data_IF_850153557329
#
_entry.id   IF_850153557329
#
_cell.length_a   1.000
_cell.length_b   1.000
_cell.length_c   1.000
_cell.angle_alpha   90.00
_cell.angle_beta   90.00
_cell.angle_gamma   90.00
#
_symmetry.space_group_name_H-M   'P 1'
#
loop_
_entity.id
_entity.type
_entity.pdbx_description
1 polymer ?
#
# COMPACT_ATOMS: atom_id res chain seq x y z
N UNK A 1 -14.55 3.84 10.26
CA UNK A 1 -13.97 4.76 9.45
C UNK A 1 -15.04 5.99 9.38
N UNK A 2 -16.12 5.25 8.79
CA UNK A 2 -17.39 6.14 8.60
C UNK A 2 -17.58 7.11 9.98
N UNK A 3 -17.47 6.91 11.14
CA UNK A 3 -18.06 8.00 11.74
C UNK A 3 -16.52 8.84 12.19
N UNK A 4 -15.19 9.12 12.25
CA UNK A 4 -14.38 9.74 12.15
C UNK A 4 -14.60 10.58 10.50
N UNK A 5 -15.08 10.17 9.27
CA UNK A 5 -15.78 11.10 7.98
C UNK A 5 -16.56 11.69 8.31
N UNK A 6 -17.89 11.45 9.06
CA UNK A 6 -18.48 12.21 9.89
C UNK A 6 -18.37 13.24 10.78
N UNK A 7 -17.20 12.43 11.74
CA UNK A 7 -16.97 13.71 12.81
C UNK A 7 -16.10 15.01 11.53
N UNK A 8 -15.78 14.81 10.88
CA UNK A 8 -14.79 16.23 9.57
C UNK A 8 -15.74 16.36 8.99
N UNK A 9 -16.73 16.69 9.79
CA UNK A 9 -17.98 17.35 8.82
C UNK A 9 -18.69 16.76 7.33
N UNK A 10 -18.22 15.08 7.14
CA UNK A 10 -18.53 14.61 5.50
C UNK A 10 -20.20 13.91 5.85
N UNK A 11 -20.58 14.13 4.75
CA UNK A 11 -21.38 13.32 4.41
C UNK A 11 -21.24 12.35 3.57
N UNK A 12 -21.63 11.08 4.38
CA UNK A 12 -21.16 9.61 4.00
C UNK A 12 -22.59 8.96 3.69
N UNK A 13 -22.56 8.61 2.55
CA UNK A 13 -23.68 7.94 1.71
C UNK A 13 -23.50 6.47 1.67
N UNK A 14 -23.90 5.46 1.75
CA UNK A 14 -24.02 4.10 1.83
C UNK A 14 -25.11 3.88 0.66
N UNK A 15 -24.46 3.22 -0.52
CA UNK A 15 -25.56 3.20 -2.02
C UNK A 15 -26.74 2.01 -1.26
N UNK A 16 -27.50 1.99 -1.46
CA UNK A 16 -28.78 1.53 -1.09
C UNK A 16 -28.21 0.16 -2.09
N UNK A 17 -27.90 0.19 -3.22
CA UNK A 17 -28.01 -1.43 -4.11
C UNK A 17 -26.24 -1.74 -4.54
N UNK A 18 -25.37 -2.70 -4.21
CA UNK A 18 -24.56 -2.83 -4.86
C UNK A 18 -23.94 -2.72 -6.24
N UNK A 19 -23.02 -2.22 -6.21
CA UNK A 19 -22.29 -2.22 -7.91
C UNK A 19 -22.34 -3.45 -9.19
N UNK A 20 -22.72 -4.68 -8.37
CA UNK A 20 -23.01 -5.99 -8.96
C UNK A 20 -24.28 -5.32 -9.73
N UNK A 21 -25.60 -5.11 -8.98
CA UNK A 21 -26.52 -4.72 -9.46
C UNK A 21 -26.43 -3.07 -10.31
N UNK A 22 -25.83 -2.88 -11.01
CA UNK A 22 -25.86 -1.91 -11.91
C UNK A 22 -26.19 -1.23 -12.36
N UNK A 23 -27.45 -1.43 -12.64
CA UNK A 23 -28.91 -0.13 -12.74
C UNK A 23 -29.35 0.35 -12.16
N UNK A 24 -29.81 -0.69 -10.77
CA UNK A 24 -30.25 0.12 -9.54
C UNK A 24 -29.40 0.59 -8.91
N UNK A 25 -27.89 0.36 -8.74
CA UNK A 25 -26.83 1.44 -8.19
C UNK A 25 -26.35 2.50 -9.24
N UNK A 26 -26.90 2.62 -10.29
CA UNK A 26 -26.45 3.39 -11.57
C UNK A 26 -28.00 4.95 -10.87
N UNK A 27 -28.88 4.02 -11.01
CA UNK A 27 -30.06 4.87 -10.62
C UNK A 27 -30.14 5.62 -9.20
N UNK A 28 -29.62 5.00 -8.39
CA UNK A 28 -29.35 5.39 -6.69
C UNK A 28 -27.97 6.47 -6.60
N UNK A 29 -27.15 6.60 -7.76
CA UNK A 29 -26.44 7.31 -7.68
C UNK A 29 -26.58 8.67 -8.34
N UNK A 30 -27.76 8.68 -10.13
CA UNK A 30 -28.28 9.39 -10.45
C UNK A 30 -29.29 10.38 -9.57
N UNK A 31 -29.77 9.48 -8.78
CA UNK A 31 -30.69 10.49 -7.80
C UNK A 31 -30.09 10.99 -7.15
N UNK A 32 -28.69 10.72 -6.54
CA UNK A 32 -27.56 11.44 -5.30
C UNK A 32 -27.36 12.99 -5.82
N UNK A 33 -26.82 12.57 -6.90
CA UNK A 33 -26.30 13.25 -7.72
C UNK A 33 -27.14 14.51 -8.17
N UNK A 34 -28.17 13.86 -8.23
CA UNK A 34 -29.55 15.28 -8.83
C UNK A 34 -29.83 16.18 -7.71
N UNK A 35 -29.68 15.58 -6.64
CA UNK A 35 -30.27 16.02 -4.89
C UNK A 35 -29.31 17.12 -4.84
N UNK A 36 -27.87 16.32 -4.63
CA UNK A 36 -26.72 17.23 -4.32
C UNK A 36 -26.12 18.01 -5.60
N UNK A 37 -25.73 19.62 -4.84
CA UNK A 37 -25.21 20.31 -5.87
C UNK A 37 -23.77 20.02 -5.65
N UNK A 38 -23.12 19.19 -6.62
CA UNK A 38 -21.51 18.61 -6.60
C UNK A 38 -21.13 19.22 -7.57
N UNK A 39 -19.73 20.12 -7.55
CA UNK A 39 -19.01 20.74 -8.71
C UNK A 39 -18.16 19.69 -9.06
N UNK A 40 -17.60 18.79 -7.88
CA UNK A 40 -16.67 18.15 -8.34
C UNK A 40 -17.22 16.47 -8.07
N UNK A 41 -16.60 15.40 -9.29
CA UNK A 41 -16.93 13.79 -8.81
C UNK A 41 -15.69 13.45 -8.94
N UNK A 42 -15.03 13.13 -7.86
CA UNK A 42 -13.24 12.12 -7.49
C UNK A 42 -13.88 10.76 -7.54
N UNK A 43 -14.01 9.97 -8.92
CA UNK A 43 -13.85 8.63 -8.46
C UNK A 43 -12.53 7.78 -7.96
N UNK A 44 -12.66 6.56 -7.08
CA UNK A 44 -11.65 5.98 -6.80
C UNK A 44 -11.67 4.58 -6.93
N UNK A 45 -12.04 4.22 -7.89
CA UNK A 45 -12.54 3.07 -8.26
C UNK A 45 -11.86 2.74 -9.51
N UNK A 46 -10.68 3.11 -9.94
CA UNK A 46 -10.00 2.54 -11.05
C UNK A 46 -10.86 2.49 -12.56
N UNK A 47 -10.72 1.60 -12.94
CA UNK A 47 -11.60 1.36 -14.70
C UNK A 47 -13.20 1.46 -14.18
N UNK A 48 -13.77 0.93 -13.02
CA UNK A 48 -14.98 0.89 -12.72
C UNK A 48 -15.43 2.43 -12.54
N UNK A 49 -14.79 3.56 -12.59
CA UNK A 49 -15.10 4.94 -12.64
C UNK A 49 -15.49 5.19 -13.37
N UNK A 50 -15.20 4.41 -14.17
CA UNK A 50 -16.27 4.71 -15.69
C UNK A 50 -17.87 4.66 -15.63
N UNK A 51 -18.10 3.82 -14.60
CA UNK A 51 -19.88 3.63 -13.96
C UNK A 51 -20.13 4.84 -13.53
N UNK A 52 -19.07 5.63 -12.75
CA UNK A 52 -19.98 6.49 -12.32
C UNK A 52 -19.76 8.04 -13.03
N UNK A 53 -18.68 8.16 -13.59
CA UNK A 53 -18.56 9.10 -15.26
C UNK A 53 -19.74 8.63 -16.42
N UNK A 54 -20.07 7.85 -16.49
CA UNK A 54 -21.58 7.53 -17.40
C UNK A 54 -23.02 8.32 -16.53
N UNK A 55 -22.86 7.40 -15.23
CA UNK A 55 -23.77 8.21 -14.10
C UNK A 55 -24.42 9.40 -13.99
N UNK A 56 -23.41 10.05 -14.27
CA UNK A 56 -23.13 11.25 -14.66
C UNK A 56 -23.04 12.01 -15.36
N UNK A 57 -22.92 11.82 -16.69
CA UNK A 57 -23.58 12.19 -17.84
C UNK A 57 -24.45 12.95 -18.28
N UNK A 58 -24.51 14.13 -18.30
CA UNK A 58 -25.88 15.50 -18.42
C UNK A 58 -26.21 16.07 -17.27
N UNK A 59 -25.23 15.90 -16.03
CA UNK A 59 -24.98 16.43 -14.90
C UNK A 59 -24.75 17.76 -14.90
N UNK A 60 -24.64 18.82 -14.34
CA UNK A 60 -23.77 19.81 -14.19
C UNK A 60 -22.69 19.99 -13.48
N UNK A 61 -22.00 18.91 -13.34
CA UNK A 61 -20.48 18.57 -12.93
C UNK A 61 -19.96 18.85 -13.45
N UNK A 62 -18.71 19.88 -12.85
CA UNK A 62 -17.53 21.26 -13.25
C UNK A 62 -16.20 20.33 -13.79
N UNK A 63 -16.14 19.55 -12.86
CA UNK A 63 -14.69 18.79 -12.77
C UNK A 63 -14.61 17.01 -12.30
N UNK A 64 -14.34 16.23 -12.99
CA UNK A 64 -14.17 14.58 -13.44
C UNK A 64 -13.07 14.42 -12.79
N UNK A 65 -12.75 13.71 -12.03
CA UNK A 65 -11.37 13.18 -11.78
C UNK A 65 -11.47 11.28 -11.39
N UNK A 66 -11.07 10.69 -12.26
CA UNK A 66 -10.46 9.40 -12.06
C UNK A 66 -9.17 8.71 -11.61
N UNK A 67 -9.39 8.68 -10.01
CA UNK A 67 -7.83 8.45 -9.16
C UNK A 67 -7.69 6.88 -9.52
N UNK A 68 -6.22 6.31 -9.75
CA UNK A 68 -6.06 5.08 -9.81
C UNK A 68 -5.12 4.74 -9.09
N UNK A 69 -5.66 3.87 -8.22
CA UNK A 69 -5.07 2.95 -7.39
C UNK A 69 -4.12 1.32 -7.56
N UNK A 70 -4.43 0.81 -8.67
CA UNK A 70 -4.36 -0.28 -8.80
C UNK A 70 -3.57 -0.43 -10.34
N UNK A 71 -2.25 -0.99 -10.61
CA UNK A 71 -1.76 -1.25 -11.61
C UNK A 71 -2.58 -1.94 -12.50
N UNK A 72 -3.94 -2.17 -12.37
CA UNK A 72 -4.87 -2.99 -13.25
C UNK A 72 -4.83 -4.41 -13.52
N UNK A 73 -3.73 -5.12 -12.86
CA UNK A 73 -3.64 -6.90 -12.79
C UNK A 73 -4.53 -7.18 -11.89
N UNK A 74 -5.03 -7.06 -10.51
CA UNK A 74 -5.40 -7.80 -9.60
C UNK A 74 -7.00 -7.82 -9.77
N UNK A 75 -7.63 -8.04 -10.83
CA UNK A 75 -8.76 -8.01 -11.34
C UNK A 75 -9.26 -9.79 -11.40
N UNK A 76 -9.46 -10.54 -10.65
CA UNK A 76 -9.63 -12.30 -11.54
C UNK A 76 -10.72 -11.93 -12.35
N UNK A 77 -10.43 -11.70 -13.81
CA UNK A 77 -11.34 -12.17 -14.86
C UNK A 77 -10.71 -13.52 -15.13
N UNK A 78 -12.08 -14.61 -15.54
CA UNK A 78 -12.07 -15.60 -15.94
C UNK A 78 -11.04 -15.78 -17.22
N UNK A 79 -10.60 -14.68 -18.54
CA UNK A 79 -10.34 -15.07 -19.22
C UNK A 79 -9.83 -14.20 -20.17
N UNK A 80 -8.66 -13.91 -20.68
CA UNK A 80 -8.07 -12.70 -21.78
C UNK A 80 -9.17 -12.06 -22.45
N UNK A 81 -10.03 -12.74 -23.31
CA UNK A 81 -10.83 -12.57 -24.39
C UNK A 81 -12.29 -11.29 -23.26
N UNK A 82 -12.44 -11.62 -21.69
CA UNK A 82 -13.73 -10.79 -21.28
C UNK A 82 -12.70 -9.59 -20.81
N UNK A 83 -11.43 -10.12 -20.05
CA UNK A 83 -10.72 -8.67 -19.74
C UNK A 83 -10.62 -8.07 -20.46
N UNK A 84 -10.52 -7.51 -22.13
CA UNK A 84 -10.40 -6.71 -23.03
C UNK A 84 -11.37 -6.67 -23.81
N UNK A 85 -12.75 -7.12 -23.54
CA UNK A 85 -14.22 -6.88 -24.31
C UNK A 85 -14.54 -5.76 -23.08
N UNK A 86 -14.43 -5.86 -21.59
CA UNK A 86 -15.06 -5.21 -21.01
C UNK A 86 -14.12 -3.97 -20.10
N UNK A 87 -12.62 -4.04 -19.65
CA UNK A 87 -11.44 -3.48 -19.40
C UNK A 87 -11.33 -2.26 -20.17
N UNK A 88 -11.32 -2.48 -21.51
CA UNK A 88 -10.83 -1.76 -22.76
C UNK A 88 -11.80 -0.67 -23.18
N UNK A 89 -13.22 -0.92 -23.06
CA UNK A 89 -14.31 -0.60 -23.09
C UNK A 89 -14.05 0.49 -22.60
N UNK A 90 -14.31 0.28 -20.91
CA UNK A 90 -14.04 1.31 -19.48
C UNK A 90 -13.08 2.08 -19.56
N UNK A 91 -12.40 1.85 -19.71
CA UNK A 91 -10.68 2.52 -19.59
C UNK A 91 -11.24 3.50 -20.72
N UNK A 92 -11.09 3.43 -21.93
CA UNK A 92 -11.67 4.30 -22.78
C UNK A 92 -12.98 5.29 -22.66
N UNK A 93 -14.00 4.82 -21.71
CA UNK A 93 -15.23 5.92 -20.92
C UNK A 93 -14.26 6.43 -20.23
N UNK A 94 -13.54 6.17 -19.49
CA UNK A 94 -12.93 7.07 -18.57
C UNK A 94 -11.71 8.40 -18.84
N UNK A 95 -10.89 7.77 -19.90
CA UNK A 95 -10.01 8.29 -21.27
C UNK A 95 -10.62 9.39 -21.85
N UNK A 96 -12.11 9.39 -22.31
CA UNK A 96 -13.03 10.39 -22.41
C UNK A 96 -13.84 11.45 -21.53
N UNK A 97 -13.85 10.84 -20.66
CA UNK A 97 -14.97 11.67 -19.88
C UNK A 97 -14.36 12.04 -18.68
N UNK A 98 -12.99 11.96 -18.03
CA UNK A 98 -12.48 12.22 -17.00
C UNK A 98 -12.04 13.48 -17.39
N UNK A 99 -11.71 14.66 -17.05
CA UNK A 99 -10.84 16.11 -16.54
C UNK A 99 -9.56 16.07 -16.44
N UNK A 100 -9.30 15.29 -15.26
CA UNK A 100 -8.19 14.80 -14.63
C UNK A 100 -7.87 13.08 -14.75
N UNK A 101 -6.79 12.55 -14.80
CA UNK A 101 -6.43 11.25 -14.78
C UNK A 101 -4.95 11.04 -13.61
N UNK A 102 -5.56 10.83 -12.37
CA UNK A 102 -4.56 10.43 -11.30
C UNK A 102 -3.89 9.42 -10.89
N UNK A 103 -2.87 9.04 -10.74
CA UNK A 103 -2.57 7.75 -10.56
C UNK A 103 -1.83 7.97 -9.11
N UNK A 104 -1.67 7.04 -8.52
CA UNK A 104 -0.74 7.12 -6.61
C UNK A 104 0.88 6.48 -6.73
N UNK A 105 0.97 6.38 -8.14
CA UNK A 105 2.41 6.17 -8.65
C UNK A 105 2.51 6.54 -10.03
N UNK A 106 3.94 6.55 -10.45
CA UNK A 106 4.39 6.29 -11.75
C UNK A 106 3.57 5.45 -12.74
N UNK A 107 3.83 4.61 -11.64
CA UNK A 107 3.43 3.21 -12.74
C UNK A 107 1.83 2.59 -12.59
N UNK A 108 1.19 3.31 -11.50
CA UNK A 108 -0.28 2.83 -11.73
C UNK A 108 -0.74 3.71 -12.64
N UNK A 109 -0.33 5.11 -12.81
CA UNK A 109 -0.75 6.00 -13.65
C UNK A 109 -0.81 5.55 -15.36
N UNK A 110 0.90 5.22 -15.57
CA UNK A 110 1.19 4.60 -17.17
C UNK A 110 0.49 3.40 -17.35
N UNK A 111 0.51 2.47 -16.83
CA UNK A 111 -0.24 1.63 -16.76
C UNK A 111 -2.18 1.75 -16.72
N UNK A 112 -2.33 2.56 -16.47
CA UNK A 112 -4.02 2.72 -16.81
C UNK A 112 -4.07 3.73 -17.98
N UNK A 113 -3.08 4.38 -18.53
CA UNK A 113 -3.17 5.27 -19.47
C UNK A 113 -2.51 4.22 -20.75
N UNK A 114 -1.75 3.05 -20.32
CA UNK A 114 -1.44 2.20 -21.29
C UNK A 114 -0.68 2.38 -22.50
N UNK A 115 -0.84 2.90 -23.75
CA UNK A 115 -0.31 3.04 -24.82
C UNK A 115 -0.17 4.63 -24.79
N UNK A 116 -1.52 5.43 -24.08
CA UNK A 116 -1.57 6.56 -24.59
C UNK A 116 -0.20 7.64 -23.98
N UNK A 117 0.92 8.44 -24.29
CA UNK A 117 1.27 9.42 -23.71
C UNK A 117 0.72 10.63 -22.36
N UNK A 118 1.35 10.59 -21.50
CA UNK A 118 0.54 11.73 -20.54
C UNK A 118 0.33 13.00 -21.04
N UNK A 119 -0.95 13.78 -20.70
CA UNK A 119 -1.22 15.14 -20.84
C UNK A 119 -0.69 15.74 -19.78
N UNK A 120 0.20 16.38 -19.68
CA UNK A 120 0.58 17.31 -18.40
C UNK A 120 -0.64 17.95 -17.77
N UNK A 121 -1.27 18.85 -18.36
CA UNK A 121 -2.76 19.52 -18.26
C UNK A 121 -3.77 18.51 -17.59
N UNK A 122 -3.47 17.51 -17.51
CA UNK A 122 -5.02 16.35 -17.32
C UNK A 122 -4.10 14.92 -16.26
N UNK A 123 -3.31 14.81 -16.72
CA UNK A 123 -2.37 13.28 -16.56
C UNK A 123 -1.38 13.73 -15.33
N UNK A 124 -1.76 13.32 -13.93
CA UNK A 124 -0.46 13.71 -13.05
C UNK A 124 -0.72 12.82 -11.47
N UNK A 125 0.49 12.69 -11.23
CA UNK A 125 0.81 11.64 -10.06
C UNK A 125 0.81 12.26 -8.87
N UNK A 126 -0.09 11.71 -7.79
CA UNK A 126 -0.67 12.50 -6.58
C UNK A 126 -0.43 11.24 -5.35
N UNK A 127 1.06 11.27 -5.01
CA UNK A 127 1.26 10.30 -4.16
C UNK A 127 0.18 10.38 -2.64
N UNK A 128 0.23 9.36 -2.11
CA UNK A 128 -0.38 9.28 -0.55
C UNK A 128 0.39 9.85 0.48
N UNK A 129 -0.33 11.06 0.79
CA UNK A 129 -0.19 11.98 1.76
C UNK A 129 0.27 10.77 3.20
N UNK A 130 1.75 11.19 4.00
CA UNK A 130 1.88 10.44 5.03
C UNK A 130 2.36 11.04 6.61
N UNK A 131 1.41 10.79 7.41
CA UNK A 131 1.60 11.95 8.83
C UNK A 131 2.75 11.55 9.23
N UNK A 132 3.90 11.82 9.73
CA UNK A 132 5.02 11.54 10.49
C UNK A 132 4.89 11.69 12.00
N UNK A 133 3.81 12.22 12.68
CA UNK A 133 3.62 12.67 13.64
C UNK A 133 3.57 11.01 14.50
N UNK A 134 2.78 9.96 13.87
CA UNK A 134 3.00 8.81 15.01
C UNK A 134 4.27 8.19 15.34
N UNK A 135 5.45 8.78 14.60
CA UNK A 135 6.85 8.28 14.38
C UNK A 135 7.42 9.29 15.09
N UNK A 136 7.25 10.45 14.95
CA UNK A 136 7.80 11.26 16.19
C UNK A 136 7.69 11.36 17.35
N UNK A 137 6.28 10.38 17.92
CA UNK A 137 6.89 10.51 19.22
C UNK A 137 6.33 9.37 19.88
N UNK A 138 6.89 7.97 19.25
CA UNK A 138 7.27 6.48 19.54
C UNK A 138 8.33 6.70 20.59
N UNK A 139 8.03 6.10 21.32
CA UNK A 139 9.48 5.60 23.13
C UNK A 139 10.42 4.93 22.05
N UNK A 140 10.03 3.75 21.47
CA UNK A 140 10.86 2.75 20.98
C UNK A 140 11.20 1.87 21.85
N UNK A 141 10.72 2.10 23.03
CA UNK A 141 11.09 1.07 23.88
C UNK A 141 11.36 -0.72 23.50
N UNK A 142 12.54 -0.81 22.96
CA UNK A 142 12.52 -2.33 22.48
C UNK A 142 13.03 -3.40 22.99
N UNK A 143 13.19 -3.25 24.13
CA UNK A 143 13.16 -4.43 25.62
C UNK A 143 11.69 -4.64 26.44
N UNK A 144 11.07 -3.64 26.23
CA UNK A 144 9.99 -3.98 26.72
C UNK A 144 8.97 -4.44 25.77
N UNK A 145 8.99 -3.83 24.03
CA UNK A 145 8.51 -4.92 23.64
C UNK A 145 8.45 -6.33 23.42
N UNK A 146 9.95 -6.41 23.62
CA UNK A 146 10.03 -7.73 23.40
C UNK A 146 9.80 -9.06 24.75
N UNK A 147 9.40 -8.26 25.06
CA UNK A 147 9.12 -8.71 26.79
C UNK A 147 7.81 -9.14 26.61
N UNK A 148 7.00 -8.01 25.78
CA UNK A 148 5.37 -8.06 25.78
C UNK A 148 5.33 -9.27 24.95
N UNK A 149 6.33 -9.92 24.19
CA UNK A 149 5.96 -10.77 23.11
C UNK A 149 6.90 -12.10 23.49
N UNK A 150 7.37 -12.22 24.66
CA UNK A 150 7.87 -13.30 25.09
C UNK A 150 9.00 -13.45 24.11
N UNK A 151 10.01 -13.05 23.78
CA UNK A 151 11.21 -12.66 22.91
C UNK A 151 12.30 -12.10 23.95
N UNK A 152 13.84 -13.18 23.77
CA UNK A 152 15.06 -12.82 24.46
C UNK A 152 14.96 -10.96 23.73
N UNK A 153 15.91 -10.13 25.07
CA UNK A 153 16.10 -8.95 24.84
C UNK A 153 16.73 -8.21 23.35
N UNK A 154 17.77 -9.25 23.21
CA UNK A 154 18.59 -9.70 22.08
C UNK A 154 17.77 -10.10 20.84
N UNK A 155 16.72 -10.54 20.91
CA UNK A 155 16.33 -11.12 19.66
C UNK A 155 15.91 -10.18 18.03
N UNK A 156 16.50 -10.58 17.38
CA UNK A 156 16.21 -9.76 16.02
C UNK A 156 15.05 -10.30 15.09
N UNK A 157 14.30 -8.86 14.96
CA UNK A 157 13.16 -8.81 14.56
C UNK A 157 12.62 -8.64 12.99
N UNK A 158 12.39 -9.75 12.44
CA UNK A 158 12.12 -9.12 10.63
C UNK A 158 10.67 -9.10 10.86
N UNK A 159 10.09 -7.65 10.72
CA UNK A 159 8.76 -7.01 10.79
C UNK A 159 8.56 -7.37 9.03
N UNK A 160 7.00 -8.21 8.83
CA UNK A 160 6.25 -7.99 8.06
C UNK A 160 4.99 -7.23 8.02
N UNK A 161 4.94 -6.12 7.69
CA UNK A 161 3.77 -5.17 7.89
C UNK A 161 2.71 -5.16 6.75
N UNK A 162 1.71 -5.62 6.64
CA UNK A 162 0.62 -5.23 5.56
C UNK A 162 -0.49 -6.56 5.47
N UNK A 163 -1.17 -6.77 4.50
CA UNK A 163 -2.24 -8.19 3.73
C UNK A 163 -1.36 -8.71 4.21
N UNK A 164 -1.92 -9.92 4.91
CA UNK A 164 -1.48 -11.54 4.19
C UNK A 164 -2.24 -11.98 3.27
N UNK A 165 -1.82 -11.64 2.33
CA UNK A 165 -2.21 -12.03 0.82
C UNK A 165 -0.99 -12.35 0.14
N UNK A 166 -1.62 -13.16 -1.07
CA UNK A 166 -0.62 -14.00 -2.22
C UNK A 166 -0.04 -12.87 -2.60
N UNK A 167 -0.97 -11.43 -3.36
CA UNK A 167 0.16 -10.82 -3.84
C UNK A 167 1.27 -10.19 -2.73
N UNK A 168 1.50 -10.57 -1.42
CA UNK A 168 2.28 -9.77 -0.14
C UNK A 168 3.17 -10.72 -0.16
N UNK A 169 3.11 -11.75 -0.42
CA UNK A 169 3.67 -12.92 -0.34
C UNK A 169 4.29 -13.46 1.08
N UNK A 170 3.50 -13.23 2.51
CA UNK A 170 4.05 -13.65 3.27
C UNK A 170 4.64 -14.80 3.70
N UNK A 171 4.43 -15.93 3.28
CA UNK A 171 4.80 -17.03 3.08
C UNK A 171 6.39 -17.41 3.13
N UNK A 172 6.62 -16.39 2.04
CA UNK A 172 8.43 -16.13 1.78
C UNK A 172 9.54 -15.66 2.97
N UNK A 173 8.35 -14.69 3.22
CA UNK A 173 9.03 -13.95 4.52
C UNK A 173 9.46 -15.52 6.25
N UNK A 174 8.56 -16.42 5.85
CA UNK A 174 9.16 -17.21 6.72
C UNK A 174 10.37 -18.34 6.35
N UNK A 175 10.07 -18.49 5.05
CA UNK A 175 11.40 -18.93 4.52
C UNK A 175 12.66 -17.86 4.61
N UNK A 176 12.82 -16.80 4.49
CA UNK A 176 13.82 -16.18 5.11
C UNK A 176 14.26 -15.94 6.24
N UNK A 177 13.24 -16.17 7.37
CA UNK A 177 13.30 -16.55 8.43
C UNK A 177 14.35 -18.04 8.73
N UNK A 178 13.72 -18.72 7.95
CA UNK A 178 14.20 -20.11 8.54
C UNK A 178 15.89 -20.21 8.27
N UNK A 179 16.11 -19.81 6.96
CA UNK A 179 17.95 -19.02 6.53
C UNK A 179 17.98 -18.78 7.72
N UNK A 180 17.44 -17.33 8.04
CA UNK A 180 18.21 -16.52 8.87
C UNK A 180 18.59 -16.73 10.12
N UNK A 181 17.73 -17.94 10.67
CA UNK A 181 18.01 -18.48 12.12
C UNK A 181 19.05 -19.35 11.71
N UNK A 182 19.39 -19.95 11.04
CA UNK A 182 20.44 -20.32 10.64
C UNK A 182 21.51 -19.38 10.53
N UNK A 183 22.01 -18.63 10.55
CA UNK A 183 23.06 -17.17 10.60
C UNK A 183 22.26 -16.45 12.02
N UNK A 184 21.77 -16.11 12.52
CA UNK A 184 21.54 -15.53 13.83
C UNK A 184 20.36 -16.77 14.59
N UNK A 185 20.35 -17.23 15.29
CA UNK A 185 19.37 -18.37 16.42
C UNK A 185 18.19 -17.16 16.47
N UNK A 186 18.53 -16.15 17.30
CA UNK A 186 17.47 -15.49 18.09
C UNK A 186 17.15 -14.81 17.16
N UNK A 187 16.92 -15.28 15.69
CA UNK A 187 15.78 -14.43 14.71
C UNK A 187 14.19 -14.78 15.21
N UNK A 188 13.95 -14.00 14.78
CA UNK A 188 12.00 -13.73 14.88
C UNK A 188 11.67 -13.28 13.73
N UNK A 189 10.25 -13.66 13.08
CA UNK A 189 9.42 -13.05 12.98
C UNK A 189 7.92 -12.43 13.26
N UNK A 190 7.94 -11.53 12.77
CA UNK A 190 6.41 -10.20 13.51
C UNK A 190 6.08 -9.82 12.08
N UNK A 191 4.67 -10.35 12.63
CA UNK A 191 3.58 -10.40 11.27
C UNK A 191 2.63 -9.27 11.78
N UNK A 192 2.33 -8.24 10.96
CA UNK A 192 1.04 -7.60 11.34
C UNK A 192 0.36 -7.18 10.17
N UNK A 193 -1.27 -7.35 10.03
CA UNK A 193 -2.34 -7.30 9.62
C UNK A 193 -3.24 -8.46 10.08
N UNK A 194 -3.74 -8.91 8.54
CA UNK A 194 -4.67 -9.81 8.37
C UNK A 194 -4.56 -10.56 6.64
N UNK A 195 -4.99 -11.44 6.93
CA UNK A 195 -5.57 -12.10 5.59
C UNK A 195 -5.72 -13.55 5.09
N UNK A 196 -5.78 -13.67 3.78
CA UNK A 196 -6.35 -15.37 3.72
C UNK A 196 -5.18 -16.23 3.59
N UNK A 197 -3.74 -15.60 4.45
CA UNK A 197 -2.51 -16.69 4.36
C UNK A 197 -2.05 -16.64 5.30
N UNK A 198 -3.11 -15.63 6.43
CA UNK A 198 -2.34 -16.10 8.08
C UNK A 198 -2.68 -17.78 8.47
N UNK A 199 -3.22 -19.09 7.80
CA UNK A 199 -2.86 -20.14 8.07
C UNK A 199 -1.52 -20.58 7.19
N UNK A 200 -1.72 -20.59 6.20
CA UNK A 200 -0.04 -20.98 5.17
C UNK A 200 1.32 -20.17 5.98
N UNK A 201 1.05 -19.54 6.44
CA UNK A 201 2.42 -18.65 7.36
C UNK A 201 2.31 -19.41 8.39
N UNK A 202 1.47 -19.68 9.41
CA UNK A 202 1.44 -20.81 10.27
C UNK A 202 1.95 -21.80 9.95
N UNK A 203 1.35 -22.55 9.44
CA UNK A 203 1.34 -23.88 8.50
C UNK A 203 2.78 -24.35 7.94
N UNK A 204 3.33 -23.42 7.58
CA UNK A 204 4.76 -23.37 6.83
C UNK A 204 5.60 -23.12 8.32
N UNK A 205 5.51 -22.22 8.75
CA UNK A 205 6.10 -22.54 10.18
C UNK A 205 6.39 -23.22 10.72
N UNK A 206 5.27 -24.41 10.76
CA UNK A 206 5.34 -25.41 12.11
C UNK A 206 6.30 -26.77 10.90
N UNK A 207 5.76 -26.37 9.74
CA UNK A 207 6.19 -27.31 9.00
C UNK A 207 8.04 -27.36 9.03
N UNK A 208 8.21 -26.31 8.97
CA UNK A 208 9.83 -25.56 9.46
C UNK A 208 10.62 -25.72 10.68
N UNK A 209 9.91 -26.03 11.66
CA UNK A 209 9.88 -26.10 13.11
C UNK A 209 10.12 -24.69 14.02
N UNK A 210 9.54 -23.82 13.37
CA UNK A 210 9.94 -22.36 13.46
C UNK A 210 8.34 -21.76 14.36
N UNK A 211 7.48 -22.40 14.69
CA UNK A 211 6.52 -22.11 15.35
C UNK A 211 6.67 -21.19 16.48
N UNK A 212 7.76 -21.31 17.23
CA UNK A 212 8.07 -20.62 18.19
C UNK A 212 8.80 -19.27 17.72
N UNK A 213 9.12 -18.92 16.79
CA UNK A 213 10.07 -18.47 15.97
C UNK A 213 8.61 -16.85 15.22
N UNK A 214 7.79 -17.25 14.94
CA UNK A 214 6.47 -16.32 14.62
C UNK A 214 5.54 -16.27 14.87
N UNK A 215 4.90 -14.54 14.92
CA UNK A 215 4.19 -14.21 16.12
C UNK A 215 3.22 -13.66 14.61
N UNK A 216 1.95 -13.83 14.80
CA UNK A 216 0.98 -12.98 14.18
C UNK A 216 0.28 -12.04 15.14
N UNK A 217 0.53 -10.45 14.97
CA UNK A 217 -0.47 -10.01 15.59
C UNK A 217 -1.72 -9.18 15.23
N UNK A 218 -2.24 -9.57 14.14
CA UNK A 218 -3.26 -8.96 13.80
C UNK A 218 -3.06 -7.78 13.44
N UNK A 219 -4.56 -7.00 13.15
CA UNK A 219 -4.51 -5.79 12.85
C UNK A 219 -4.17 -4.97 14.36
N UNK A 220 -3.25 -4.05 14.17
CA UNK A 220 -2.44 -3.12 14.65
C UNK A 220 -2.75 -2.37 14.96
N UNK A 221 -3.02 -0.43 16.05
CA UNK A 221 -3.31 0.30 15.77
C UNK A 221 -2.19 1.22 15.56
N UNK A 222 -0.65 0.24 17.09
CA UNK A 222 0.15 1.00 17.47
C UNK A 222 1.63 0.56 16.17
N UNK A 223 1.36 0.38 14.90
CA UNK A 223 2.32 0.03 14.08
C UNK A 223 3.41 1.03 13.94
N UNK A 224 3.61 2.12 13.96
CA UNK A 224 4.61 2.72 14.34
C UNK A 224 5.81 2.04 15.61
N UNK A 225 5.14 2.19 16.51
CA UNK A 225 5.61 1.73 17.66
C UNK A 225 6.72 0.17 17.33
N UNK A 226 5.55 -0.55 17.05
CA UNK A 226 6.26 -2.13 16.11
C UNK A 226 7.09 -1.66 15.78
N UNK A 227 6.97 -0.88 14.89
CA UNK A 227 8.04 -1.07 13.78
C UNK A 227 9.52 -0.27 14.12
N UNK A 228 9.48 0.99 15.23
CA UNK A 228 10.61 1.02 16.23
C UNK A 228 11.08 0.15 16.70
N UNK A 229 10.59 -0.45 17.31
CA UNK A 229 11.21 -1.72 18.11
C UNK A 229 11.41 -2.84 17.25
N UNK A 230 11.56 -3.05 15.71
CA UNK A 230 11.93 -4.09 14.96
C UNK A 230 13.19 -3.72 14.30
N UNK A 231 14.19 -4.85 13.77
CA UNK A 231 15.35 -4.60 13.51
C UNK A 231 15.13 -4.79 11.79
N UNK A 232 14.26 -5.05 11.20
CA UNK A 232 13.76 -5.18 9.96
C UNK A 232 12.61 -5.19 9.27
N UNK A 233 12.39 -4.12 8.41
CA UNK A 233 11.22 -4.83 7.55
C UNK A 233 11.32 -5.27 6.16
N UNK A 234 10.46 -6.38 5.93
CA UNK A 234 10.56 -7.51 4.75
C UNK A 234 9.33 -7.20 3.98
N UNK A 235 9.30 -6.70 2.28
CA UNK A 235 8.38 -6.93 1.46
C UNK A 235 8.56 -7.70 0.48
N UNK A 236 8.28 -9.11 0.33
CA UNK A 236 8.78 -9.48 -0.49
C UNK A 236 7.43 -9.89 -1.91
N UNK A 237 7.26 -8.88 -2.10
CA UNK A 237 6.05 -8.57 -3.32
C UNK A 237 6.52 -9.41 -4.62
N UNK A 238 5.68 -9.82 -5.05
CA UNK A 238 5.74 -10.82 -6.73
C UNK A 238 6.20 -9.27 -7.39
N UNK A 239 7.06 -9.94 -8.55
CA UNK A 239 6.98 -8.85 -9.53
C UNK A 239 5.53 -8.51 -10.21
N UNK A 240 5.12 -9.25 -10.61
CA UNK A 240 3.60 -9.21 -11.03
C UNK A 240 2.74 -9.94 -10.56
N UNK A 241 0.93 -9.00 -10.32
CA UNK A 241 1.46 -7.58 -10.22
C UNK A 241 2.18 -6.79 -9.38
N UNK A 242 2.53 -5.56 -10.14
CA UNK A 242 3.45 -4.58 -9.26
C UNK A 242 3.20 -4.19 -7.88
N UNK A 243 3.49 -3.77 -6.79
CA UNK A 243 2.88 -2.95 -5.64
C UNK A 243 2.53 -1.37 -5.95
N UNK A 244 1.33 -0.96 -6.41
CA UNK A 244 0.54 0.29 -6.38
C UNK A 244 2.02 1.16 -5.80
N UNK A 245 1.63 1.50 -4.64
CA UNK A 245 2.45 2.43 -3.94
C UNK A 245 3.33 1.94 -2.93
N UNK A 246 2.80 1.08 -1.73
CA UNK A 246 3.54 0.32 -0.80
C UNK A 246 3.38 1.62 0.36
N UNK A 247 2.55 1.94 1.20
CA UNK A 247 2.49 2.71 2.20
C UNK A 247 3.13 2.13 3.37
N UNK A 248 3.56 0.82 3.32
CA UNK A 248 4.37 0.20 4.92
C UNK A 248 5.74 0.10 4.47
N UNK A 249 6.27 0.80 2.84
CA UNK A 249 7.52 1.05 2.61
C UNK A 249 7.96 2.20 3.30
N UNK A 250 7.08 3.22 3.31
CA UNK A 250 6.92 4.46 3.43
C UNK A 250 7.17 4.74 5.24
N UNK A 251 5.96 3.98 5.97
CA UNK A 251 6.27 3.99 7.12
C UNK A 251 7.12 3.35 7.90
N UNK A 252 7.87 1.95 7.39
CA UNK A 252 9.33 1.64 7.68
C UNK A 252 10.50 2.58 7.35
N UNK A 253 10.87 3.19 6.76
CA UNK A 253 11.62 4.28 6.71
C UNK A 253 11.42 5.07 7.89
N UNK A 254 10.49 6.09 8.04
CA UNK A 254 10.23 7.20 9.60
C UNK A 254 10.43 6.02 10.17
N UNK A 255 9.77 5.02 10.58
CA UNK A 255 10.50 4.00 11.94
C UNK A 255 11.94 3.91 12.10
N UNK A 256 12.93 4.31 10.73
CA UNK A 256 14.22 4.17 11.13
C UNK A 256 14.45 2.23 10.33
N UNK A 257 13.80 1.89 9.71
CA UNK A 257 14.28 0.45 9.66
C UNK A 257 14.81 0.43 8.76
N UNK A 258 15.55 -0.23 8.72
CA UNK A 258 16.47 -1.24 7.15
C UNK A 258 15.13 -1.81 6.50
N UNK A 259 15.63 -2.47 5.41
CA UNK A 259 14.44 -2.90 4.12
C UNK A 259 14.94 -3.77 3.77
N UNK A 260 14.17 -5.20 3.43
CA UNK A 260 14.25 -6.12 2.41
C UNK A 260 13.01 -6.07 1.39
N UNK A 261 13.70 -5.59 0.34
CA UNK A 261 12.38 -5.29 -0.93
C UNK A 261 12.56 -6.28 -1.98
N UNK A 262 11.50 -6.41 -2.70
CA UNK A 262 11.55 -7.54 -4.29
C UNK A 262 11.62 -6.04 -5.28
N UNK A 263 11.83 -6.73 -6.38
CA UNK A 263 11.66 -6.13 -7.33
C UNK A 263 10.16 -5.61 -7.84
N UNK A 264 9.49 -6.47 -6.74
CA UNK A 264 7.92 -5.84 -7.17
C UNK A 264 7.71 -4.47 -6.60
N UNK A 265 8.59 -4.15 -5.88
CA UNK A 265 8.10 -2.70 -5.29
C UNK A 265 9.13 -1.48 -5.70
N UNK A 266 7.97 -0.72 -6.10
CA UNK A 266 8.28 0.67 -6.92
C UNK A 266 9.25 1.84 -5.97
N UNK A 267 10.28 2.38 -6.84
CA UNK A 267 10.85 3.89 -6.36
C UNK A 267 9.97 5.25 -5.67
N UNK A 268 8.62 4.93 -5.67
CA UNK A 268 7.83 5.88 -5.68
C UNK A 268 7.84 5.91 -4.36
N UNK A 269 8.19 5.43 -3.54
CA UNK A 269 7.53 5.30 -2.09
C UNK A 269 8.93 5.46 -1.14
N UNK A 270 10.46 5.71 -2.16
CA UNK A 270 11.57 5.85 -1.42
C UNK A 270 12.27 6.87 -1.15
N UNK A 271 12.38 7.24 0.07
CA UNK A 271 12.84 8.48 -0.01
C UNK A 271 14.63 8.91 0.29
N UNK A 272 14.79 10.00 0.19
CA UNK A 272 16.94 9.68 -0.49
C UNK A 272 17.31 9.04 1.04
N UNK A 273 16.98 9.30 2.06
CA UNK A 273 17.54 8.48 3.41
C UNK A 273 17.27 6.81 3.15
N UNK A 274 16.66 6.24 2.43
CA UNK A 274 15.85 4.94 2.48
C UNK A 274 17.07 3.92 2.80
N UNK A 275 17.04 3.19 3.47
CA UNK A 275 18.17 1.91 3.43
C UNK A 275 17.51 0.45 3.55
N UNK A 276 18.06 0.37 2.32
CA UNK A 276 17.14 -0.97 1.48
C UNK A 276 18.52 -2.16 0.35
N UNK A 277 17.57 -3.08 0.45
CA UNK A 277 18.40 -4.18 -0.45
C UNK A 277 17.05 -4.67 -1.14
N UNK A 278 17.09 -4.25 -2.51
CA UNK A 278 16.42 -4.85 -3.58
C UNK A 278 16.92 -6.24 -4.00
N UNK A 279 15.75 -7.45 -3.90
CA UNK A 279 16.41 -8.47 -4.28
C UNK A 279 15.29 -9.55 -5.02
N UNK A 280 15.56 -10.18 -6.44
CA UNK A 280 14.68 -10.97 -6.76
C UNK A 280 14.25 -11.96 -5.81
N UNK A 281 13.41 -12.89 -6.04
CA UNK A 281 12.60 -13.67 -5.64
C UNK A 281 13.16 -14.45 -6.05
N UNK A 282 13.14 -14.83 -6.87
CA UNK A 282 13.97 -16.03 -8.11
C UNK A 282 15.09 -16.46 -7.15
N UNK A 283 16.24 -15.68 -6.66
CA UNK A 283 17.35 -15.97 -5.84
C UNK A 283 17.19 -16.58 -4.53
N UNK A 284 15.95 -17.07 -4.41
CA UNK A 284 15.52 -17.56 -3.29
C UNK A 284 16.11 -17.12 -1.54
N UNK A 285 15.64 -17.32 -0.48
CA UNK A 285 15.50 -16.55 1.14
C UNK A 285 16.69 -16.87 1.12
N UNK A 286 17.66 -17.57 0.98
CA UNK A 286 19.04 -17.49 1.40
C UNK A 286 19.55 -16.36 1.06
N UNK A 287 19.80 -15.52 -0.44
CA UNK A 287 20.03 -14.76 -0.59
C UNK A 287 19.81 -13.60 0.62
N UNK A 288 18.82 -13.25 0.51
CA UNK A 288 18.19 -12.26 1.71
C UNK A 288 18.29 -12.66 2.74
N UNK A 289 18.27 -13.79 3.65
CA UNK A 289 18.83 -13.62 4.95
C UNK A 289 20.58 -13.44 5.23
N UNK A 290 21.51 -13.62 4.27
CA UNK A 290 22.86 -13.04 3.98
C UNK A 290 22.59 -11.53 4.32
N UNK A 291 21.68 -10.85 2.97
CA UNK A 291 21.97 -9.60 2.96
C UNK A 291 21.22 -8.89 3.89
N UNK A 292 20.40 -9.52 5.23
CA UNK A 292 19.92 -9.08 6.58
C UNK A 292 21.41 -9.21 7.35
N UNK A 293 22.23 -10.09 7.58
CA UNK A 293 22.65 -10.35 8.39
C UNK A 293 23.90 -9.27 8.04
N UNK A 294 24.73 -9.16 6.58
CA UNK A 294 25.80 -8.60 6.34
C UNK A 294 25.67 -6.80 6.56
N UNK A 295 24.17 -6.40 6.72
CA UNK A 295 23.93 -4.73 6.66
C UNK A 295 23.43 -4.42 8.53
N UNK A 296 23.36 -5.56 9.10
CA UNK A 296 23.51 -5.39 10.61
C UNK A 296 25.23 -4.97 11.12
N UNK A 297 25.68 -4.85 10.62
CA UNK A 297 26.91 -4.24 11.14
C UNK A 297 27.25 -2.65 10.47
N UNK A 298 26.00 -2.13 9.57
CA UNK A 298 26.33 -1.08 9.25
C UNK A 298 25.19 0.04 9.93
N UNK A 299 25.77 1.33 10.54
CA UNK A 299 24.86 2.03 11.05
C UNK A 299 22.94 2.02 10.80
N UNK A 300 22.87 2.25 12.24
CA UNK A 300 20.88 1.81 11.62
C UNK A 300 20.34 3.41 11.13
N UNK A 301 19.41 3.51 9.92
CA UNK A 301 19.32 4.59 9.50
C UNK A 301 18.24 5.48 10.46
N UNK A 302 18.59 6.75 10.08
CA UNK A 302 18.01 8.01 11.13
C UNK A 302 16.95 8.15 11.04
N UNK A 303 16.12 7.90 11.80
CA UNK A 303 14.78 8.27 11.59
C UNK A 303 14.41 9.89 11.80
N UNK A 304 15.14 10.91 12.25
CA UNK A 304 14.74 11.85 12.17
C UNK A 304 15.11 12.43 10.71
N UNK A 305 15.87 11.70 9.54
CA UNK A 305 16.17 11.98 8.31
C UNK A 305 15.69 11.32 7.81
N UNK A 306 14.95 10.84 7.55
CA UNK A 306 13.39 10.11 7.00
C UNK A 306 12.46 11.24 7.25
N UNK A 307 12.21 11.39 8.27
CA UNK A 307 11.31 12.64 8.66
C UNK A 307 11.39 13.90 7.79
N UNK A 308 12.63 14.03 7.97
CA UNK A 308 12.98 15.61 7.48
C UNK A 308 12.82 15.37 5.76
N UNK A 309 13.14 14.09 5.72
CA UNK A 309 13.25 13.81 3.77
C UNK A 309 11.69 13.92 3.57
N UNK A 310 11.02 13.48 4.43
CA UNK A 310 9.10 13.10 4.05
C UNK A 310 8.69 14.62 3.83
N UNK A 311 9.03 15.33 5.13
CA UNK A 311 8.72 17.20 4.98
C UNK A 311 8.53 17.62 3.50
N UNK A 312 10.25 17.24 2.89
CA UNK A 312 10.77 17.62 1.81
C UNK A 312 9.80 17.06 0.64
N UNK A 313 9.35 16.27 0.70
CA UNK A 313 8.55 15.39 -0.57
C UNK A 313 7.17 15.30 -0.80
N UNK A 314 6.59 14.86 -1.98
CA UNK A 314 5.64 15.42 -2.45
C UNK A 314 4.62 14.38 -1.41
N UNK A 315 5.31 13.21 -0.39
CA UNK A 315 3.97 12.68 0.28
C UNK A 315 4.31 12.97 1.93
N UNK A 316 4.85 14.03 1.97
CA UNK A 316 4.22 14.90 3.33
C UNK A 316 2.51 15.26 3.07
N UNK A 317 1.96 15.26 4.50
CA UNK A 317 0.50 15.45 4.47
C UNK A 317 0.00 16.92 3.88
N UNK A 318 0.85 17.69 4.31
CA UNK A 318 0.23 19.07 4.17
C UNK A 318 0.38 19.08 2.42
N UNK A 319 1.71 18.41 2.30
CA UNK A 319 1.90 18.92 0.40
C UNK A 319 1.24 18.00 0.06
N UNK A 320 0.43 17.14 0.04
CA UNK A 320 -0.40 16.12 -0.50
C UNK A 320 -1.65 16.23 -0.16
N UNK A 321 -2.43 16.58 0.68
CA UNK A 321 -3.50 17.67 0.87
C UNK A 321 -4.17 18.64 0.01
N UNK A 322 -2.78 19.79 -0.29
CA UNK A 322 -2.78 20.59 -0.73
C UNK A 322 -2.55 20.57 -2.40
N UNK A 323 -1.91 19.57 -2.81
CA UNK A 323 -2.24 18.90 -4.02
C UNK A 323 -3.68 18.33 -4.86
N UNK A 324 -4.26 17.61 -3.39
CA UNK A 324 -5.39 17.09 -3.54
C UNK A 324 -6.59 18.18 -4.11
N UNK A 325 -5.96 19.47 -3.14
CA UNK A 325 -7.29 20.52 -3.46
C UNK A 325 -7.06 21.42 -4.78
N UNK A 326 -6.06 21.35 -5.40
CA UNK A 326 -5.90 21.74 -6.46
C UNK A 326 -6.38 21.05 -8.09
N UNK A 327 -6.55 20.07 -7.36
CA UNK A 327 -7.51 19.15 -8.36
C UNK A 327 -8.87 19.23 -8.23
N UNK A 328 -9.13 20.04 -7.64
CA UNK A 328 -10.53 20.05 -7.15
C UNK A 328 -10.83 21.59 -7.76
N UNK A 329 -10.15 22.40 -7.61
CA UNK A 329 -9.97 23.96 -8.27
C UNK A 329 -10.01 23.95 -9.68
#
# INVERSE_FOLDING_TARGET
MDEKARALGTRVIHSPAPLVKKGDFIRALRAELRHGSYDVLHCHHDILSAVYLLAASGMPIQRRIVHVHNADESVPSGSRLKQRLYREPMRQVCLRMADHIVGISNYTLDAFLARRARRPERDSVHYYGVDPTPFETVSGDRVGFRRQLDLSDDALILLFGGRLVPEKNPVFAVDVLAKLRGMESHAVAIFVGSGSQERDVLQHARELGLEDCVRLLGWRNDLPEIMSCSDWFILPHPEHPVEGFGLAVVEAQLAGLRMLLSHGILDDPLLPTASFRRLPLADGPTLWAKAAVERLQQPTPSRAAAIAALHESPMDMDRALKGLLKLHT
#
